data_IF_916065121489
#
_entry.id   IF_916065121489
#
_cell.length_a   1.000
_cell.length_b   1.000
_cell.length_c   1.000
_cell.angle_alpha   90.00
_cell.angle_beta   90.00
_cell.angle_gamma   90.00
#
_symmetry.space_group_name_H-M   'P 1'
#
loop_
_entity.id
_entity.type
_entity.pdbx_description
1 polymer ?
#
# COMPACT_ATOMS: atom_id res chain seq x y z
N UNK A 1 -10.42 -31.68 -58.25
CA UNK A 1 -9.95 -32.69 -57.18
C UNK A 1 -8.77 -31.77 -56.23
N UNK A 2 -7.98 -31.09 -57.74
CA UNK A 2 -6.69 -30.14 -57.79
C UNK A 2 -7.53 -28.92 -57.15
N UNK A 3 -8.41 -28.60 -57.41
CA UNK A 3 -8.89 -27.13 -57.28
C UNK A 3 -9.69 -27.03 -56.05
N UNK A 4 -10.17 -28.09 -55.46
CA UNK A 4 -10.62 -28.50 -53.85
C UNK A 4 -9.14 -28.31 -52.89
N UNK A 5 -8.50 -28.59 -53.03
CA UNK A 5 -7.30 -28.99 -52.57
C UNK A 5 -6.85 -27.51 -52.38
N UNK A 6 -6.72 -26.34 -53.35
CA UNK A 6 -5.99 -25.41 -53.39
C UNK A 6 -6.91 -24.25 -52.89
N UNK A 7 -8.09 -24.26 -53.14
CA UNK A 7 -9.17 -23.51 -51.95
C UNK A 7 -9.26 -24.03 -50.58
N UNK A 8 -9.34 -25.00 -50.12
CA UNK A 8 -8.89 -25.49 -48.40
C UNK A 8 -7.54 -25.47 -47.86
N UNK A 9 -6.87 -25.43 -48.78
CA UNK A 9 -5.45 -24.44 -48.15
C UNK A 9 -5.44 -23.14 -48.02
N UNK A 10 -6.11 -22.41 -48.73
CA UNK A 10 -6.54 -20.90 -49.12
C UNK A 10 -7.21 -20.21 -47.71
N UNK A 11 -7.89 -21.11 -47.55
CA UNK A 11 -9.39 -20.87 -46.50
C UNK A 11 -8.40 -21.23 -45.08
N UNK A 12 -7.48 -22.56 -45.50
CA UNK A 12 -7.32 -22.70 -43.74
C UNK A 12 -5.98 -21.45 -43.12
N UNK A 13 -4.76 -21.33 -44.65
CA UNK A 13 -4.26 -20.22 -44.35
C UNK A 13 -4.57 -19.08 -44.13
N UNK A 14 -5.63 -18.43 -44.49
CA UNK A 14 -7.05 -17.02 -44.05
C UNK A 14 -6.90 -17.54 -42.84
N UNK A 15 -7.60 -18.84 -42.04
CA UNK A 15 -8.26 -19.05 -40.93
C UNK A 15 -6.96 -19.31 -39.90
N UNK A 16 -5.67 -19.48 -40.44
CA UNK A 16 -4.69 -19.61 -39.66
C UNK A 16 -4.11 -17.97 -39.33
N UNK A 17 -4.22 -17.36 -40.25
CA UNK A 17 -3.81 -15.32 -39.85
C UNK A 17 -4.24 -15.23 -39.16
N UNK A 18 -5.67 -14.84 -39.40
CA UNK A 18 -6.95 -14.81 -38.55
C UNK A 18 -6.60 -15.09 -37.07
N UNK A 19 -6.33 -16.20 -37.06
CA UNK A 19 -5.68 -16.32 -35.27
C UNK A 19 -4.90 -16.06 -35.15
N UNK A 20 -3.74 -16.05 -35.69
CA UNK A 20 -2.49 -15.70 -35.47
C UNK A 20 -2.26 -13.92 -35.18
N UNK A 21 -3.13 -13.29 -35.87
CA UNK A 21 -3.44 -11.80 -35.71
C UNK A 21 -4.01 -11.04 -34.44
N UNK A 22 -4.88 -12.41 -34.01
CA UNK A 22 -5.91 -12.23 -32.91
C UNK A 22 -5.05 -12.77 -31.74
N UNK A 23 -4.08 -13.69 -31.89
CA UNK A 23 -3.22 -13.68 -30.44
C UNK A 23 -2.21 -12.79 -30.46
N UNK A 24 -1.39 -12.07 -31.17
CA UNK A 24 -1.07 -11.11 -31.55
C UNK A 24 -1.45 -9.42 -30.98
N UNK A 25 -2.92 -9.88 -31.15
CA UNK A 25 -3.31 -8.03 -30.36
C UNK A 25 -4.03 -8.95 -29.33
N UNK A 26 -4.15 -9.81 -28.74
CA UNK A 26 -4.72 -10.47 -27.42
C UNK A 26 -2.80 -9.85 -26.83
N UNK A 27 -1.65 -10.81 -26.97
CA UNK A 27 -0.73 -10.75 -26.80
C UNK A 27 -0.13 -9.24 -26.16
N UNK A 28 -0.38 -8.52 -27.57
CA UNK A 28 -0.05 -7.14 -27.14
C UNK A 28 -0.75 -6.26 -25.88
N UNK A 29 -1.96 -6.31 -26.03
CA UNK A 29 -2.68 -6.05 -24.80
C UNK A 29 -2.31 -6.58 -23.85
N UNK A 30 -2.11 -7.88 -23.66
CA UNK A 30 -1.56 -8.40 -21.99
C UNK A 30 -0.60 -7.77 -21.96
N UNK A 31 0.41 -7.07 -22.61
CA UNK A 31 1.96 -6.96 -22.08
C UNK A 31 1.76 -4.96 -22.12
N UNK A 32 0.97 -4.50 -22.84
CA UNK A 32 0.80 -3.06 -21.99
C UNK A 32 -0.19 -3.16 -20.48
N UNK A 33 -0.92 -4.44 -20.25
CA UNK A 33 -1.34 -4.66 -19.00
C UNK A 33 -0.54 -4.81 -17.58
N UNK A 34 0.81 -5.33 -18.24
CA UNK A 34 1.13 -5.91 -17.04
C UNK A 34 2.27 -4.05 -16.68
N UNK A 35 2.13 -3.47 -17.69
CA UNK A 35 3.11 -2.08 -17.04
C UNK A 35 2.35 -1.26 -16.65
N UNK A 36 0.79 -1.33 -16.50
CA UNK A 36 -0.24 -0.08 -15.69
C UNK A 36 -0.70 -0.61 -14.30
N UNK A 37 -0.03 0.35 -13.31
CA UNK A 37 -0.05 0.35 -12.31
C UNK A 37 -1.87 1.02 -11.47
N UNK A 38 -2.09 2.10 -12.77
CA UNK A 38 -3.06 2.64 -12.53
C UNK A 38 -4.85 1.36 -12.99
N UNK A 39 -5.05 1.26 -11.80
CA UNK A 39 -6.17 0.00 -12.15
C UNK A 39 -7.44 0.63 -12.97
N UNK A 40 -7.73 1.91 -12.86
CA UNK A 40 -8.62 2.68 -13.52
C UNK A 40 -8.09 3.05 -14.96
N UNK A 41 -6.50 3.32 -15.23
CA UNK A 41 -6.49 3.17 -16.50
C UNK A 41 -6.73 1.90 -17.24
N UNK A 42 -6.37 1.26 -16.54
CA UNK A 42 -5.94 -0.66 -17.05
C UNK A 42 -7.11 -1.25 -17.49
N UNK A 43 -8.41 -0.97 -16.49
CA UNK A 43 -9.87 -1.11 -16.91
C UNK A 43 -10.21 -0.04 -18.25
N UNK A 44 -10.15 0.94 -18.30
CA UNK A 44 -10.73 1.35 -19.44
C UNK A 44 -9.68 1.04 -20.86
N UNK A 45 -8.65 0.79 -20.83
CA UNK A 45 -7.49 -0.58 -21.95
C UNK A 45 -7.95 -1.50 -22.36
N UNK A 46 -8.45 -2.06 -20.88
CA UNK A 46 -9.08 -3.35 -21.54
C UNK A 46 -10.45 -3.62 -21.98
N UNK A 47 -11.36 -2.43 -21.41
CA UNK A 47 -12.87 -2.21 -22.06
C UNK A 47 -12.66 -1.67 -23.61
N UNK A 48 -11.77 -1.07 -23.84
CA UNK A 48 -11.47 -0.38 -25.28
C UNK A 48 -10.77 -1.38 -26.01
N UNK A 49 -10.16 -2.34 -25.91
CA UNK A 49 -10.02 -4.02 -26.39
C UNK A 49 -11.15 -4.49 -26.78
N UNK A 50 -11.77 -5.36 -25.53
CA UNK A 50 -13.05 -5.96 -25.03
C UNK A 50 -14.10 -5.57 -26.62
N UNK A 51 -14.09 -3.94 -27.10
CA UNK A 51 -14.77 -3.17 -28.29
C UNK A 51 -14.61 -3.36 -29.30
N UNK A 52 -12.89 -3.45 -29.36
CA UNK A 52 -12.23 -3.52 -30.73
C UNK A 52 -12.22 -4.97 -31.16
N UNK A 53 -11.89 -6.22 -30.54
CA UNK A 53 -11.90 -7.33 -31.11
C UNK A 53 -13.44 -7.90 -31.40
N UNK A 54 -14.53 -7.15 -30.67
CA UNK A 54 -15.73 -7.40 -30.98
C UNK A 54 -16.13 -6.76 -31.98
N UNK A 55 -15.88 -5.65 -32.38
CA UNK A 55 -16.31 -4.70 -33.49
C UNK A 55 -17.64 -4.19 -33.07
N UNK A 56 -17.31 -4.10 -31.63
CA UNK A 56 -19.03 -3.20 -30.95
C UNK A 56 -18.87 -1.54 -31.00
N UNK A 57 -20.31 -1.49 -31.03
CA UNK A 57 -20.89 -0.15 -30.50
C UNK A 57 -19.99 0.38 -29.09
N UNK A 58 -20.36 -0.64 -28.38
CA UNK A 58 -20.21 -0.22 -26.49
C UNK A 58 -19.73 -1.55 -26.25
N UNK A 59 -18.63 -0.82 -25.10
CA UNK A 59 -18.43 -1.76 -24.32
C UNK A 59 -18.15 -1.74 -23.16
N UNK A 60 -18.70 -1.84 -21.89
CA UNK A 60 -18.32 -1.65 -20.36
C UNK A 60 -18.12 -2.64 -20.01
N UNK A 61 -16.98 -2.54 -18.76
CA UNK A 61 -16.72 -3.61 -17.63
C UNK A 61 -17.29 -3.04 -16.23
N UNK A 62 -17.65 -3.69 -15.60
CA UNK A 62 -18.64 -4.01 -13.84
C UNK A 62 -17.55 -4.52 -13.20
N UNK A 63 -17.72 -3.87 -12.17
CA UNK A 63 -16.34 -4.65 -10.95
C UNK A 63 -17.66 -4.48 -9.68
N UNK A 64 -17.70 -5.73 -9.28
CA UNK A 64 -18.16 -6.25 -8.03
C UNK A 64 -17.49 -5.18 -7.08
N UNK A 65 -18.16 -4.51 -5.83
CA UNK A 65 -17.37 -4.15 -5.04
C UNK A 65 -16.48 -4.97 -3.64
N UNK A 66 -15.33 -4.35 -3.51
CA UNK A 66 -14.62 -5.89 -3.00
C UNK A 66 -15.82 -5.63 -1.37
N UNK A 67 -16.05 -6.73 -1.15
CA UNK A 67 -17.09 -6.78 0.22
C UNK A 67 -15.74 -6.96 1.47
N UNK A 68 -15.04 -6.11 2.00
CA UNK A 68 -14.03 -6.06 3.00
C UNK A 68 -14.56 -7.07 3.45
N UNK A 69 -13.51 -7.90 4.20
CA UNK A 69 -13.81 -9.40 4.27
C UNK A 69 -14.29 -9.85 5.50
N UNK A 70 -15.12 -9.16 6.47
CA UNK A 70 -16.38 -9.68 7.02
C UNK A 70 -18.09 -9.28 5.99
N UNK A 71 -18.30 -10.91 5.93
CA UNK A 71 -19.48 -11.25 5.42
C UNK A 71 -19.84 -11.05 3.96
N UNK A 72 -19.18 -11.89 2.68
CA UNK A 72 -19.61 -12.19 2.09
C UNK A 72 -20.57 -13.33 2.27
N UNK A 73 -21.29 -13.63 3.03
CA UNK A 73 -22.53 -14.06 3.47
C UNK A 73 -23.79 -12.97 3.43
N UNK A 74 -24.01 -11.51 3.73
CA UNK A 74 -24.96 -11.27 3.97
C UNK A 74 -25.37 -10.30 2.54
N UNK A 75 -26.79 -10.69 2.21
CA UNK A 75 -27.09 -10.47 0.93
C UNK A 75 -26.84 -10.47 -0.56
N UNK A 76 -26.56 -11.50 -0.65
CA UNK A 76 -26.48 -11.89 -2.24
C UNK A 76 -27.99 -11.67 -3.28
N UNK A 77 -28.37 -10.87 -3.22
CA UNK A 77 -29.17 -10.00 -3.35
C UNK A 77 -29.36 -8.93 -3.33
N UNK A 78 -28.11 -8.08 -2.99
CA UNK A 78 -27.71 -6.75 -2.97
C UNK A 78 -26.22 -6.49 -3.88
N UNK A 79 -25.99 -7.58 -4.15
CA UNK A 79 -24.15 -7.50 -5.01
C UNK A 79 -24.73 -6.10 -6.19
N UNK A 80 -24.05 -5.24 -5.59
CA UNK A 80 -24.09 -3.51 -6.87
C UNK A 80 -23.05 -3.70 -7.59
N UNK A 81 -23.02 -3.74 -8.97
CA UNK A 81 -22.24 -3.63 -9.77
C UNK A 81 -21.97 -2.48 -9.91
N UNK A 82 -20.63 -1.69 -10.12
CA UNK A 82 -20.21 -0.51 -10.51
C UNK A 82 -19.26 -0.14 -11.83
N UNK A 83 -20.00 0.81 -12.59
CA UNK A 83 -18.94 0.80 -13.72
C UNK A 83 -17.98 1.24 -13.54
N UNK A 84 -17.08 0.23 -13.76
CA UNK A 84 -15.49 1.22 -13.93
C UNK A 84 -14.96 1.41 -15.19
N UNK A 85 -15.29 0.94 -16.01
CA UNK A 85 -14.73 1.63 -17.18
C UNK A 85 -16.17 1.35 -18.20
N UNK A 86 -16.17 2.18 -19.09
CA UNK A 86 -17.06 2.48 -20.58
C UNK A 86 -16.42 2.76 -22.31
N UNK A 87 -16.67 2.21 -23.01
CA UNK A 87 -15.74 2.32 -24.35
C UNK A 87 -17.19 2.44 -25.59
N UNK A 88 -17.00 3.52 -26.25
CA UNK A 88 -17.62 3.71 -27.58
C UNK A 88 -18.82 4.94 -27.08
N UNK A 89 -18.74 5.06 -25.64
CA UNK A 89 -19.94 6.17 -25.22
C UNK A 89 -19.16 8.02 -25.50
N UNK A 90 -20.39 8.51 -25.46
CA UNK A 90 -19.31 9.87 -25.20
C UNK A 90 -19.64 10.41 -23.70
N UNK A 91 -18.96 11.41 -23.65
CA UNK A 91 -18.67 12.09 -21.78
C UNK A 91 -19.91 12.38 -21.78
N UNK A 92 -21.02 12.96 -22.12
CA UNK A 92 -22.24 12.96 -21.23
C UNK A 92 -22.67 11.38 -20.87
N UNK A 93 -22.45 10.51 -21.76
CA UNK A 93 -23.30 9.19 -21.68
C UNK A 93 -22.53 8.75 -20.57
N UNK A 94 -20.83 8.62 -20.65
CA UNK A 94 -20.29 7.99 -19.75
C UNK A 94 -20.87 8.99 -18.11
N UNK A 95 -20.72 10.31 -18.27
CA UNK A 95 -21.24 11.00 -16.95
C UNK A 95 -22.47 9.88 -16.97
N UNK A 96 -23.46 10.08 -17.34
CA UNK A 96 -24.98 9.65 -17.05
C UNK A 96 -25.15 8.28 -16.26
N UNK A 97 -24.55 7.66 -17.10
CA UNK A 97 -24.12 5.75 -16.83
C UNK A 97 -23.33 6.01 -15.07
N UNK A 98 -22.58 6.86 -14.95
CA UNK A 98 -21.56 6.54 -13.56
C UNK A 98 -23.08 7.39 -12.67
N UNK A 99 -23.88 8.18 -12.65
CA UNK A 99 -25.18 8.66 -11.99
C UNK A 99 -26.23 7.78 -11.95
N UNK A 100 -26.13 6.51 -12.94
CA UNK A 100 -27.53 5.88 -12.72
C UNK A 100 -27.78 4.63 -11.80
N UNK A 101 -26.49 4.62 -10.85
CA UNK A 101 -26.22 4.46 -9.89
C UNK A 101 -25.60 2.81 -9.87
N UNK A 102 -26.19 1.92 -9.06
CA UNK A 102 -25.82 0.40 -9.44
C UNK A 102 -26.36 -0.29 -10.08
N UNK A 103 -25.61 -1.41 -10.54
CA UNK A 103 -26.54 -2.40 -11.76
C UNK A 103 -26.90 -3.37 -10.92
N UNK A 104 -28.49 -3.37 -10.61
CA UNK A 104 -28.89 -4.64 -10.42
C UNK A 104 -28.75 -5.68 -11.23
N UNK A 105 -28.21 -6.96 -10.99
CA UNK A 105 -28.10 -8.59 -11.98
C UNK A 105 -29.56 -8.85 -11.94
N UNK A 106 -30.22 -8.19 -12.85
CA UNK A 106 -31.68 -9.06 -13.14
C UNK A 106 -31.87 -9.02 -14.57
N UNK A 107 -32.76 -10.23 -14.89
CA UNK A 107 -33.20 -9.99 -16.16
C UNK A 107 -31.74 -10.78 -17.06
N UNK A 108 -31.58 -9.63 -18.39
CA UNK A 108 -30.54 -10.52 -19.22
C UNK A 108 -28.92 -10.61 -18.22
N UNK A 109 -29.18 -9.89 -17.68
CA UNK A 109 -27.52 -9.99 -16.45
C UNK A 109 -27.85 -10.52 -15.09
N UNK A 110 -28.79 -11.46 -15.23
CA UNK A 110 -28.87 -12.32 -13.89
C UNK A 110 -27.80 -13.29 -14.18
N UNK A 111 -27.86 -14.28 -15.63
CA UNK A 111 -26.88 -15.50 -15.74
C UNK A 111 -25.39 -14.65 -15.21
N UNK A 112 -25.02 -13.60 -15.73
CA UNK A 112 -23.54 -13.07 -15.69
C UNK A 112 -23.62 -12.27 -14.49
N UNK A 113 -24.26 -12.20 -13.82
CA UNK A 113 -24.05 -11.94 -12.33
C UNK A 113 -24.26 -12.75 -11.20
N UNK A 114 -24.73 -14.14 -11.31
CA UNK A 114 -25.23 -14.60 -10.50
C UNK A 114 -25.23 -16.48 -10.69
N UNK A 115 -25.19 -16.37 -12.03
CA UNK A 115 -25.42 -18.02 -12.42
C UNK A 115 -24.42 -18.52 -12.90
N UNK A 116 -22.93 -17.19 -12.52
CA UNK A 116 -21.74 -18.13 -13.33
C UNK A 116 -21.71 -18.12 -14.96
N UNK A 117 -22.63 -17.75 -15.55
CA UNK A 117 -22.60 -17.87 -17.38
C UNK A 117 -22.52 -16.41 -18.20
N UNK A 118 -21.52 -17.21 -18.75
CA UNK A 118 -21.48 -16.02 -20.30
C UNK A 118 -22.90 -16.12 -21.04
N UNK A 119 -23.45 -15.06 -21.27
CA UNK A 119 -25.00 -14.72 -22.14
C UNK A 119 -24.28 -14.31 -23.22
N UNK A 120 -25.52 -14.46 -24.38
CA UNK A 120 -25.29 -14.52 -25.95
C UNK A 120 -26.98 -13.92 -26.31
N UNK A 121 -26.87 -12.67 -26.66
CA UNK A 121 -28.40 -12.38 -26.74
C UNK A 121 -27.94 -11.56 -28.43
N UNK A 122 -29.11 -12.14 -29.42
CA UNK A 122 -29.14 -11.66 -30.59
C UNK A 122 -30.63 -10.70 -30.83
N UNK A 123 -30.96 -10.50 -30.04
CA UNK A 123 -32.05 -9.18 -29.80
C UNK A 123 -32.51 -8.98 -28.98
N UNK A 124 -32.54 -8.46 -27.72
CA UNK A 124 -33.21 -7.98 -26.52
C UNK A 124 -34.18 -7.83 -26.10
N UNK A 125 -34.60 -7.03 -27.55
CA UNK A 125 -36.12 -6.57 -27.48
C UNK A 125 -37.19 -7.49 -27.45
N UNK A 126 -36.39 -9.26 -28.40
CA UNK A 126 -37.21 -9.98 -28.57
C UNK A 126 -37.01 -11.16 -27.23
N UNK A 127 -35.93 -11.07 -26.58
CA UNK A 127 -35.75 -11.79 -25.75
C UNK A 127 -36.34 -11.73 -24.13
N UNK A 128 -37.24 -12.64 -23.73
CA UNK A 128 -38.05 -12.34 -22.67
C UNK A 128 -37.61 -12.02 -21.17
N UNK A 129 -36.24 -12.11 -20.85
CA UNK A 129 -35.89 -11.71 -19.79
C UNK A 129 -35.64 -10.36 -20.01
N UNK A 130 -35.84 -8.92 -20.41
CA UNK A 130 -35.44 -8.19 -21.32
C UNK A 130 -36.87 -7.57 -19.99
N UNK A 131 -36.26 -6.38 -19.04
CA UNK A 131 -36.74 -5.68 -18.37
C UNK A 131 -36.70 -4.32 -18.29
N UNK A 132 -36.59 -3.90 -19.67
CA UNK A 132 -36.05 -2.77 -19.36
C UNK A 132 -34.96 -1.87 -19.55
N UNK A 133 -34.68 -0.79 -19.40
CA UNK A 133 -33.17 -0.23 -19.58
C UNK A 133 -34.06 1.38 -18.62
N UNK A 134 -33.29 1.96 -17.81
CA UNK A 134 -33.31 3.25 -17.27
C UNK A 134 -33.26 4.08 -18.02
N UNK A 135 -33.69 5.46 -17.90
CA UNK A 135 -33.54 6.95 -19.00
C UNK A 135 -33.03 6.88 -19.24
N UNK A 136 -32.25 7.39 -20.16
CA UNK A 136 -30.69 7.92 -20.53
C UNK A 136 -29.77 6.80 -20.91
N UNK A 137 -30.39 5.66 -21.09
CA UNK A 137 -29.36 4.51 -20.96
C UNK A 137 -29.15 3.74 -22.90
N UNK A 138 -28.03 3.90 -22.92
CA UNK A 138 -27.89 3.29 -24.41
C UNK A 138 -28.47 2.23 -25.37
N UNK A 139 -28.73 2.71 -25.89
CA UNK A 139 -29.76 2.11 -27.04
C UNK A 139 -28.67 0.49 -27.45
N UNK A 140 -29.25 -0.85 -27.11
CA UNK A 140 -28.46 -2.01 -27.37
C UNK A 140 -29.64 -2.76 -28.01
N UNK A 141 -29.49 -3.22 -29.25
CA UNK A 141 -30.28 -4.68 -29.22
C UNK A 141 -29.94 -5.97 -29.54
N UNK A 142 -28.31 -5.99 -29.23
CA UNK A 142 -27.32 -7.59 -29.02
C UNK A 142 -26.95 -7.23 -28.19
N UNK A 143 -26.55 -8.10 -27.48
CA UNK A 143 -25.94 -8.05 -25.81
C UNK A 143 -24.96 -9.09 -25.72
N UNK A 144 -23.95 -9.05 -25.47
CA UNK A 144 -22.52 -10.01 -24.85
C UNK A 144 -22.54 -9.85 -23.76
N UNK A 145 -22.91 -11.08 -23.04
CA UNK A 145 -22.19 -10.51 -21.30
C UNK A 145 -21.09 -11.83 -20.69
N UNK A 146 -20.45 -11.26 -20.61
CA UNK A 146 -19.06 -12.72 -20.03
C UNK A 146 -18.45 -12.32 -18.62
N UNK A 147 -18.15 -13.09 -18.05
CA UNK A 147 -17.50 -12.97 -16.63
C UNK A 147 -16.52 -12.40 -16.93
N UNK A 148 -16.13 -11.95 -15.63
CA UNK A 148 -14.49 -11.66 -14.98
C UNK A 148 -14.42 -12.82 -13.48
N UNK A 149 -13.86 -13.44 -13.88
CA UNK A 149 -13.42 -14.96 -12.64
C UNK A 149 -11.86 -15.06 -12.30
N UNK A 150 -11.37 -14.98 -11.08
CA UNK A 150 -10.47 -15.42 -10.37
C UNK A 150 -10.53 -17.47 -10.57
N UNK A 151 -8.68 -17.20 -10.23
CA UNK A 151 -8.74 -19.28 -10.41
C UNK A 151 -9.32 -19.73 -9.62
N UNK A 152 -10.05 -18.89 -8.61
CA UNK A 152 -10.45 -19.55 -6.66
C UNK A 152 -11.60 -19.93 -7.76
N UNK A 153 -12.44 -19.76 -8.82
CA UNK A 153 -13.95 -19.08 -9.41
C UNK A 153 -14.44 -18.08 -8.71
N UNK A 154 -13.56 -17.15 -7.81
CA UNK A 154 -14.60 -15.71 -7.56
C UNK A 154 -14.97 -15.19 -8.66
N UNK A 155 -16.17 -14.47 -8.64
CA UNK A 155 -16.48 -13.49 -9.35
C UNK A 155 -16.04 -11.81 -9.35
N UNK A 156 -14.86 -11.27 -10.08
CA UNK A 156 -14.53 -10.04 -9.46
C UNK A 156 -15.54 -8.71 -10.22
N UNK A 157 -16.30 -9.42 -11.76
CA UNK A 157 -17.08 -8.19 -12.36
C UNK A 157 -17.05 -9.29 -13.46
N UNK A 158 -17.94 -8.05 -14.73
CA UNK A 158 -18.52 -8.34 -16.07
C UNK A 158 -17.99 -7.16 -17.22
N UNK A 159 -17.38 -8.18 -18.01
CA UNK A 159 -18.28 -7.43 -19.22
C UNK A 159 -19.32 -7.44 -19.79
N UNK A 160 -19.73 -6.09 -20.26
CA UNK A 160 -21.34 -5.89 -20.63
C UNK A 160 -20.79 -5.25 -22.16
N UNK A 161 -20.99 -5.78 -23.39
CA UNK A 161 -21.07 -5.79 -24.84
C UNK A 161 -22.06 -5.35 -25.52
N UNK A 162 -22.09 -4.28 -26.10
CA UNK A 162 -23.36 -4.24 -26.75
C UNK A 162 -23.98 -3.14 -27.91
N UNK A 163 -24.95 -3.74 -29.22
CA UNK A 163 -24.32 -3.26 -30.38
C UNK A 163 -25.85 -2.60 -30.87
N UNK A 164 -26.32 -1.56 -31.50
CA UNK A 164 -27.40 -1.01 -31.85
C UNK A 164 -28.32 -2.32 -33.09
N UNK A 165 -27.25 -2.71 -33.81
CA UNK A 165 -28.01 -4.21 -34.32
C UNK A 165 -28.37 -5.47 -33.69
N UNK A 166 -29.59 -5.55 -34.37
CA UNK A 166 -29.54 -7.06 -33.59
C UNK A 166 -28.32 -8.13 -34.20
N UNK A 167 -28.06 -9.10 -33.59
CA UNK A 167 -27.17 -10.32 -34.68
C UNK A 167 -25.68 -10.24 -34.46
N UNK A 168 -25.11 -9.41 -33.69
CA UNK A 168 -23.98 -9.10 -33.80
C UNK A 168 -22.97 -10.25 -33.00
N UNK A 169 -23.35 -10.30 -31.98
CA UNK A 169 -22.18 -11.90 -31.42
C UNK A 169 -22.28 -13.25 -31.68
N UNK A 170 -21.27 -13.71 -32.08
CA UNK A 170 -20.85 -15.07 -32.29
C UNK A 170 -20.20 -15.64 -31.36
N UNK A 171 -19.77 -17.26 -31.54
CA UNK A 171 -19.34 -17.88 -30.79
C UNK A 171 -17.63 -17.79 -30.51
N UNK A 172 -17.17 -17.09 -31.59
CA UNK A 172 -16.03 -16.51 -31.62
C UNK A 172 -15.83 -15.18 -31.07
N UNK A 173 -16.83 -14.02 -30.96
CA UNK A 173 -16.69 -13.06 -29.72
C UNK A 173 -16.77 -13.74 -28.22
N UNK A 174 -17.19 -14.73 -28.02
CA UNK A 174 -17.65 -15.16 -27.01
C UNK A 174 -16.22 -15.50 -26.26
N UNK A 175 -15.81 -16.41 -27.31
CA UNK A 175 -14.02 -17.33 -26.83
C UNK A 175 -12.99 -16.03 -26.87
N UNK A 176 -13.08 -14.83 -27.56
CA UNK A 176 -12.15 -13.58 -27.42
C UNK A 176 -12.48 -12.86 -26.24
N UNK A 177 -13.63 -12.97 -25.65
CA UNK A 177 -13.95 -12.07 -24.50
C UNK A 177 -13.46 -12.56 -23.65
N UNK A 178 -13.83 -14.36 -23.61
CA UNK A 178 -13.10 -14.93 -22.24
C UNK A 178 -12.10 -15.27 -21.89
N UNK A 179 -11.22 -15.56 -22.97
CA UNK A 179 -9.61 -14.90 -23.13
C UNK A 179 -9.36 -13.86 -22.55
N UNK A 180 -9.95 -12.58 -22.72
CA UNK A 180 -10.04 -11.42 -22.12
C UNK A 180 -10.01 -10.98 -21.09
N UNK A 181 -10.75 -11.70 -20.67
CA UNK A 181 -11.50 -11.90 -19.15
C UNK A 181 -10.57 -12.65 -18.72
N UNK A 182 -10.47 -13.59 -19.12
CA UNK A 182 -9.04 -14.18 -18.06
C UNK A 182 -8.16 -13.75 -17.60
N UNK A 183 -7.32 -12.78 -19.01
CA UNK A 183 -6.14 -11.98 -18.73
C UNK A 183 -6.40 -10.98 -17.91
N UNK A 184 -7.67 -10.25 -17.99
CA UNK A 184 -8.14 -9.42 -16.93
C UNK A 184 -8.14 -9.61 -15.23
N UNK A 185 -8.48 -10.56 -15.43
CA UNK A 185 -8.56 -11.53 -13.89
C UNK A 185 -7.11 -11.51 -12.94
N UNK A 186 -6.27 -11.85 -13.93
CA UNK A 186 -4.79 -11.90 -13.01
C UNK A 186 -4.08 -10.61 -13.45
N UNK A 187 -4.76 -9.79 -14.04
CA UNK A 187 -3.77 -8.35 -14.15
C UNK A 187 -5.03 -7.72 -13.05
N UNK A 188 -5.90 -7.38 -12.36
CA UNK A 188 -6.48 -7.17 -12.06
C UNK A 188 -6.31 -7.40 -10.78
N UNK A 189 -6.11 -8.46 -9.96
CA UNK A 189 -5.51 -9.32 -9.24
C UNK A 189 -4.12 -8.89 -8.68
N UNK A 190 -3.16 -8.76 -9.66
CA UNK A 190 -1.76 -8.37 -9.42
C UNK A 190 -1.67 -6.65 -9.23
N UNK A 191 -2.70 -6.18 -9.81
CA UNK A 191 -2.59 -4.68 -10.03
C UNK A 191 -2.94 -4.13 -8.12
N UNK A 192 -4.00 -5.24 -7.71
CA UNK A 192 -4.71 -4.71 -6.03
C UNK A 192 -3.73 -5.62 -5.26
N UNK A 193 -3.00 -6.84 -5.53
CA UNK A 193 -1.85 -6.89 -4.76
C UNK A 193 -0.75 -6.38 -4.66
N UNK A 194 -0.30 -5.26 -5.30
CA UNK A 194 1.21 -4.14 -5.80
C UNK A 194 0.47 -3.02 -4.94
N UNK A 195 -1.01 -3.12 -4.94
CA UNK A 195 -1.40 -1.76 -4.24
C UNK A 195 -1.65 -1.72 -2.70
N UNK A 196 -1.88 -3.17 -2.48
CA UNK A 196 -1.60 -3.65 -1.00
C UNK A 196 -0.21 -3.35 -0.24
N UNK A 197 0.51 -3.90 -0.93
CA UNK A 197 1.85 -4.17 -0.94
C UNK A 197 2.28 -2.71 -0.85
N UNK A 198 1.90 -2.31 -1.39
CA UNK A 198 2.77 -0.66 -1.86
C UNK A 198 1.91 0.41 -0.32
N UNK A 199 0.64 0.01 -0.04
CA UNK A 199 0.20 0.95 0.82
C UNK A 199 0.94 0.20 2.59
N UNK A 200 0.93 -0.84 2.63
CA UNK A 200 1.50 -1.76 3.60
C UNK A 200 3.14 -1.12 3.88
N UNK A 201 3.84 -0.70 2.56
CA UNK A 201 4.89 -0.56 2.80
C UNK A 201 5.18 1.13 3.11
N UNK A 202 4.66 2.00 2.47
CA UNK A 202 3.99 3.36 3.20
C UNK A 202 3.96 3.30 4.45
N UNK A 203 2.68 2.85 5.26
CA UNK A 203 2.67 2.10 6.61
C UNK A 203 3.84 2.57 7.56
N UNK A 204 4.22 1.22 6.67
CA UNK A 204 5.03 0.84 8.01
C UNK A 204 6.66 1.82 7.60
N UNK A 205 6.82 2.19 6.64
CA UNK A 205 7.72 3.59 6.61
C UNK A 205 7.43 4.90 7.42
N UNK A 206 6.70 5.14 7.40
CA UNK A 206 5.62 5.70 8.39
C UNK A 206 5.62 5.34 10.06
N UNK A 207 5.93 4.52 10.03
CA UNK A 207 5.98 3.96 11.63
C UNK A 207 7.42 4.21 11.81
N UNK A 208 8.31 3.65 11.09
CA UNK A 208 10.19 3.43 11.41
C UNK A 208 10.27 4.89 11.40
N UNK A 209 10.06 6.11 10.79
CA UNK A 209 10.44 7.27 10.52
C UNK A 209 9.51 7.71 12.24
N UNK A 210 8.87 7.73 12.69
CA UNK A 210 8.62 8.23 14.43
C UNK A 210 8.84 7.50 15.18
N UNK A 211 8.89 6.26 15.21
CA UNK A 211 10.65 5.37 15.53
C UNK A 211 12.26 5.81 15.90
N UNK A 212 12.16 6.15 14.59
CA UNK A 212 13.85 6.82 14.57
C UNK A 212 13.68 8.28 15.15
N UNK A 213 12.42 8.81 14.93
CA UNK A 213 12.55 10.25 15.90
C UNK A 213 12.16 10.17 17.40
N UNK A 214 11.81 8.77 17.59
CA UNK A 214 11.40 8.81 19.39
C UNK A 214 12.55 8.51 19.96
N UNK A 215 13.74 7.37 19.05
CA UNK A 215 14.94 7.05 19.78
C UNK A 215 15.91 7.90 19.76
N UNK A 216 15.89 9.01 18.73
CA UNK A 216 16.99 9.91 18.34
C UNK A 216 16.61 10.87 19.55
N UNK A 217 15.21 11.44 19.86
CA UNK A 217 15.46 12.77 20.94
C UNK A 217 15.27 12.08 22.66
N UNK A 218 15.56 10.38 22.39
CA UNK A 218 15.85 9.83 23.72
C UNK A 218 17.39 9.77 23.61
N UNK A 219 17.91 9.61 23.07
CA UNK A 219 19.39 9.60 22.39
C UNK A 219 19.91 10.89 23.04
N UNK A 220 19.52 11.88 22.63
CA UNK A 220 20.01 13.19 22.34
C UNK A 220 19.62 13.50 23.89
N UNK A 221 18.36 13.08 24.99
CA UNK A 221 18.23 13.51 26.02
C UNK A 221 19.41 12.71 26.59
N UNK A 222 19.61 11.65 26.63
CA UNK A 222 20.63 10.88 27.31
C UNK A 222 21.99 11.16 27.00
N UNK A 223 22.41 11.99 26.21
CA UNK A 223 23.34 12.07 25.52
C UNK A 223 24.13 13.37 26.57
N UNK A 224 22.76 14.24 26.41
CA UNK A 224 22.98 15.77 27.30
C UNK A 224 22.71 15.00 29.18
N UNK A 225 22.69 14.14 29.39
CA UNK A 225 22.51 13.76 31.04
C UNK A 225 23.85 13.52 31.67
N UNK A 226 24.25 12.30 30.28
CA UNK A 226 25.68 12.11 29.94
C UNK A 226 26.79 13.26 30.58
N UNK A 227 26.80 14.20 29.47
CA UNK A 227 27.49 15.69 29.51
C UNK A 227 27.47 16.13 30.98
N UNK A 228 26.20 16.35 31.08
CA UNK A 228 26.19 16.84 32.59
C UNK A 228 26.94 16.21 33.54
N UNK A 229 26.80 14.93 33.85
CA UNK A 229 27.34 14.07 34.87
C UNK A 229 28.62 14.51 34.33
N UNK A 230 29.14 14.38 33.51
CA UNK A 230 30.78 14.05 33.05
C UNK A 230 31.40 15.76 33.29
N UNK A 231 30.36 16.78 33.49
CA UNK A 231 30.93 17.74 33.71
C UNK A 231 30.89 18.07 35.23
N UNK A 232 30.21 17.78 35.65
CA UNK A 232 29.94 17.57 37.72
C UNK A 232 31.53 16.57 38.15
N UNK A 233 31.09 15.36 37.34
CA UNK A 233 32.52 14.39 37.82
C UNK A 233 33.84 15.75 37.97
N UNK A 234 34.04 15.88 36.37
CA UNK A 234 35.10 16.96 36.24
C UNK A 234 35.40 18.07 37.89
N UNK A 235 33.70 18.91 37.99
CA UNK A 235 34.65 20.06 39.03
C UNK A 235 34.69 18.77 40.61
N UNK A 236 33.86 18.06 40.82
CA UNK A 236 33.89 17.33 42.04
C UNK A 236 35.43 16.75 41.82
N UNK A 237 36.30 16.07 40.67
CA UNK A 237 37.62 16.07 40.88
C UNK A 237 38.49 17.06 40.86
N UNK A 238 38.31 18.60 40.45
CA UNK A 238 39.09 19.51 41.03
C UNK A 238 38.92 19.64 42.04
N UNK A 239 37.47 19.90 43.12
CA UNK A 239 37.66 20.47 44.44
C UNK A 239 38.35 19.23 45.13
N UNK A 240 38.19 17.93 44.84
CA UNK A 240 38.81 16.90 45.92
C UNK A 240 40.32 17.40 45.62
N UNK A 241 40.65 17.22 44.26
CA UNK A 241 42.54 17.77 44.20
C UNK A 241 43.00 19.02 45.20
N UNK A 242 41.76 19.84 44.98
CA UNK A 242 42.28 21.35 45.54
C UNK A 242 42.42 20.64 47.18
N UNK A 243 41.31 20.18 47.77
CA UNK A 243 40.95 19.86 48.98
C UNK A 243 42.21 18.93 49.85
N UNK A 244 42.79 18.16 49.25
CA UNK A 244 44.05 17.33 49.33
C UNK A 244 44.95 18.12 49.49
N UNK A 245 45.75 19.01 48.25
CA UNK A 245 46.83 19.99 48.57
C UNK A 245 46.55 20.96 49.91
N UNK A 246 45.56 21.11 50.16
CA UNK A 246 45.25 22.17 51.05
C UNK A 246 45.12 21.14 52.49
N UNK A 247 44.64 19.97 52.62
CA UNK A 247 45.33 19.37 53.78
C UNK A 247 46.80 18.71 53.80
N UNK A 248 47.66 18.09 52.46
CA UNK A 248 48.87 17.95 52.41
C UNK A 248 49.51 19.44 53.22
N UNK A 249 49.29 20.60 53.00
CA UNK A 249 49.65 21.83 53.65
C UNK A 249 49.52 22.25 54.75
N UNK A 250 48.19 21.64 55.44
CA UNK A 250 47.91 21.86 56.80
C UNK A 250 48.78 20.69 57.53
N UNK A 251 48.86 19.44 57.17
CA UNK A 251 49.59 18.34 57.84
C UNK A 251 51.61 18.66 58.19
N UNK A 252 51.71 19.34 56.62
CA UNK A 252 53.09 19.98 56.86
C UNK A 252 53.70 20.85 58.19
N UNK A 253 52.50 21.84 57.84
CA UNK A 253 52.55 23.03 58.71
C UNK A 253 52.06 22.55 60.21
N UNK A 254 51.57 21.81 60.47
CA UNK A 254 51.72 20.84 61.90
C UNK A 254 52.72 20.36 62.13
N UNK A 255 53.21 19.35 61.08
CA UNK A 255 54.71 18.66 61.44
C UNK A 255 55.65 19.72 61.74
N UNK A 256 56.09 20.79 60.99
CA UNK A 256 57.07 21.73 60.84
C UNK A 256 56.78 22.26 62.19
N UNK A 257 55.66 22.83 62.95
CA UNK A 257 55.28 23.42 63.73
C UNK A 257 56.01 22.03 65.34
N UNK A 258 55.68 21.12 65.14
CA UNK A 258 55.71 20.00 66.20
C UNK A 258 57.02 19.98 66.24
N UNK A 259 57.92 19.86 65.49
CA UNK A 259 59.46 19.57 65.32
C UNK A 259 60.28 21.25 65.64
N UNK A 260 59.84 22.19 65.41
CA UNK A 260 59.83 23.40 65.47
C UNK A 260 59.66 23.54 67.30
N UNK A 261 58.48 23.19 67.66
CA UNK A 261 58.99 23.26 69.54
C UNK A 261 59.50 22.40 70.30
N UNK A 262 59.67 20.71 70.02
CA UNK A 262 60.48 20.25 70.43
C UNK A 262 62.37 20.77 69.97
N UNK A 263 62.76 20.95 69.19
CA UNK A 263 63.80 22.07 68.67
C UNK A 263 64.27 23.02 70.14
N UNK A 264 62.90 23.78 69.89
CA UNK A 264 62.95 25.13 70.74
C UNK A 264 62.84 24.69 72.39
N UNK A 265 62.42 23.72 72.69
CA UNK A 265 62.42 23.03 74.03
C UNK A 265 63.95 22.34 74.33
N UNK A 266 64.39 21.83 73.21
CA UNK A 266 65.90 21.31 73.68
C UNK A 266 66.62 22.42 73.84
N UNK A 267 66.74 23.44 72.83
CA UNK A 267 67.32 24.34 73.38
C UNK A 267 67.62 25.29 74.51
N UNK A 268 66.25 25.43 75.01
CA UNK A 268 65.80 26.30 76.57
C UNK A 268 66.50 25.23 77.34
N UNK A 269 66.29 23.80 77.26
CA UNK A 269 66.61 23.07 78.24
C UNK A 269 68.68 23.56 78.39
N UNK A 270 69.11 23.27 76.96
CA UNK A 270 70.20 23.05 77.02
C UNK A 270 70.75 24.53 77.54
N UNK A 271 70.12 25.78 77.01
CA UNK A 271 71.01 26.90 78.15
C UNK A 271 70.52 27.07 79.45
N UNK A 272 69.82 26.22 80.05
CA UNK A 272 69.57 26.32 82.06
C UNK A 272 68.64 26.97 81.95
N UNK A 273 67.87 27.15 80.96
CA UNK A 273 66.41 28.06 81.44
C UNK A 273 65.16 27.10 81.96
N UNK A 274 65.22 26.00 82.89
CA UNK A 274 63.99 25.80 83.62
C UNK A 274 62.64 26.32 84.29
N UNK A 275 61.99 26.46 83.22
CA UNK A 275 60.72 27.00 84.22
C UNK A 275 60.26 26.49 84.89
N UNK A 276 60.29 27.17 86.24
CA UNK A 276 59.74 26.89 87.23
C UNK A 276 57.82 27.29 87.19
N UNK A 277 57.32 26.32 87.75
CA UNK A 277 55.82 26.60 87.65
C UNK A 277 55.47 27.73 88.71
N UNK A 278 55.26 28.58 88.36
CA UNK A 278 54.90 29.58 89.46
C UNK A 278 53.54 28.96 90.06
N UNK A 279 53.25 28.52 91.06
CA UNK A 279 52.41 28.12 91.93
C UNK A 279 51.96 30.16 92.99
N UNK A 280 51.21 30.76 92.71
CA UNK A 280 50.82 31.85 93.61
C UNK A 280 50.33 33.14 93.27
N UNK A 281 49.31 33.18 92.98
CA UNK A 281 48.30 34.20 93.69
C UNK A 281 46.98 34.45 93.40
N UNK A 282 45.76 34.36 94.29
CA UNK A 282 44.46 34.58 94.17
C UNK A 282 44.31 35.65 93.67
N UNK A 283 42.51 36.14 93.40
CA UNK A 283 41.62 36.90 93.77
C UNK A 283 40.55 37.01 93.12
N UNK A 284 39.80 36.60 93.24
CA UNK A 284 38.31 36.94 93.67
C UNK A 284 37.37 37.68 92.44
N UNK A 285 36.04 37.35 92.40
CA UNK A 285 34.77 38.03 92.15
C UNK A 285 34.70 37.61 90.31
#
# INVERSE_FOLDING_TARGET
MAQNIEESRAQLGGNLQIQADELEQLNRIAIALTSEFDLQKLLQMITDAARRVTAAQYAAFFLIPEIDGKNAQQDVHKVIFNLAAISGATPAIEKHFRHLGPVEGIGLLHPVFWEGSSIVVDDVLEDRRYVGVPSGHIPVRSFLGVQLRTREESILGAFLIGDRRPYRFSTRHVELIEALSAQAAVTIHNAQLIARERQAMEQYAAQLEREVKERTAELERRNQELSKYATNMRMLHDELTEAQKRQMLADDRSRIAQELHDRVQQTLFTIGLTGTRCHLCPLYD
#
